data_IF_194064590762
#
_entry.id   IF_194064590762
#
_cell.length_a   1.000
_cell.length_b   1.000
_cell.length_c   1.000
_cell.angle_alpha   90.00
_cell.angle_beta   90.00
_cell.angle_gamma   90.00
#
_symmetry.space_group_name_H-M   'P 1'
#
loop_
_entity.id
_entity.type
_entity.pdbx_description
1 polymer ?
#
# COMPACT_ATOMS: atom_id res chain seq x y z
N UNK A 1 -2.89 12.73 24.84
CA UNK A 1 -1.34 12.00 24.59
C UNK A 1 -1.85 10.70 23.97
N UNK A 2 -0.93 10.38 22.68
CA UNK A 2 -1.39 8.84 22.24
C UNK A 2 -0.35 8.25 22.40
N UNK A 3 -0.13 7.22 23.82
CA UNK A 3 0.52 6.34 24.63
C UNK A 3 0.90 5.10 23.23
N UNK A 4 0.21 4.77 22.31
CA UNK A 4 0.15 3.63 21.83
C UNK A 4 0.45 4.54 20.22
N UNK A 5 1.08 5.48 19.61
CA UNK A 5 1.30 6.26 18.71
C UNK A 5 3.34 6.51 18.76
N UNK A 6 3.60 5.76 17.81
CA UNK A 6 5.37 5.79 17.54
C UNK A 6 5.96 6.78 17.04
N UNK A 7 6.44 7.30 18.45
CA UNK A 7 6.84 9.12 18.01
C UNK A 7 8.21 9.57 17.80
N UNK A 8 9.09 8.31 17.38
CA UNK A 8 10.39 7.80 16.87
C UNK A 8 10.83 6.62 16.48
N UNK A 9 11.64 6.22 15.41
CA UNK A 9 12.28 4.98 15.15
C UNK A 9 13.52 4.88 14.38
N UNK A 10 14.77 4.72 14.79
CA UNK A 10 15.48 4.54 13.96
C UNK A 10 16.28 6.14 13.24
N UNK A 11 16.37 6.91 14.22
CA UNK A 11 16.28 8.69 14.47
C UNK A 11 15.64 9.25 13.03
N UNK A 12 14.44 8.11 12.73
CA UNK A 12 13.65 9.38 11.80
C UNK A 12 12.12 9.44 13.26
N UNK A 13 10.94 10.64 13.19
CA UNK A 13 10.30 10.96 13.83
C UNK A 13 9.27 11.27 13.74
N UNK A 14 7.79 11.31 14.05
CA UNK A 14 6.50 10.96 14.24
C UNK A 14 5.57 12.07 14.44
N UNK A 15 4.58 12.66 14.03
CA UNK A 15 3.94 13.47 14.88
C UNK A 15 2.31 13.46 14.52
N UNK A 16 1.22 13.42 15.66
CA UNK A 16 0.21 13.19 15.45
C UNK A 16 -0.93 14.49 15.74
N UNK A 17 -2.08 14.47 15.07
CA UNK A 17 -3.34 15.02 15.72
C UNK A 17 -4.13 14.77 17.05
N UNK A 18 -5.07 15.15 17.17
CA UNK A 18 -5.65 15.04 18.69
C UNK A 18 -6.56 13.39 18.68
N UNK A 19 -6.58 13.07 17.47
CA UNK A 19 -7.57 11.57 17.00
C UNK A 19 -6.65 10.34 16.34
N UNK A 20 -5.42 11.18 16.64
CA UNK A 20 -4.06 10.08 16.24
C UNK A 20 -3.69 9.60 15.01
N UNK A 21 -4.35 10.33 14.15
CA UNK A 21 -3.40 10.37 12.55
C UNK A 21 -2.08 10.85 12.49
N UNK A 22 -0.96 10.53 12.20
CA UNK A 22 0.04 11.06 11.61
C UNK A 22 0.35 11.96 10.66
N UNK A 23 0.25 13.33 11.44
CA UNK A 23 0.17 14.13 10.57
C UNK A 23 1.26 14.76 10.07
N UNK A 24 2.91 14.11 10.45
CA UNK A 24 3.95 14.61 10.23
C UNK A 24 4.80 13.51 10.51
N UNK A 25 5.97 13.14 9.65
CA UNK A 25 7.34 12.69 10.00
C UNK A 25 8.51 12.90 9.12
N UNK A 26 9.86 12.60 9.66
CA UNK A 26 10.86 12.93 8.94
C UNK A 26 11.63 11.75 9.21
N UNK A 27 11.78 11.22 7.80
CA UNK A 27 12.28 9.56 7.83
C UNK A 27 13.43 9.88 7.15
N UNK A 28 14.93 9.63 7.32
CA UNK A 28 16.06 9.89 6.63
C UNK A 28 16.58 11.44 6.40
N UNK A 29 16.47 12.42 7.28
CA UNK A 29 16.38 13.61 6.65
C UNK A 29 15.21 14.58 6.06
N UNK A 30 14.63 13.47 5.31
CA UNK A 30 13.19 13.90 4.26
C UNK A 30 12.13 14.68 5.22
N UNK A 31 11.34 15.82 5.17
CA UNK A 31 10.19 15.86 6.18
C UNK A 31 9.17 15.55 5.20
N UNK A 32 7.84 15.00 5.64
CA UNK A 32 6.60 14.46 5.19
C UNK A 32 5.69 15.55 5.70
N UNK A 33 4.63 15.73 5.52
CA UNK A 33 3.55 16.57 6.01
C UNK A 33 2.32 15.78 5.21
N UNK A 34 1.34 15.09 6.32
CA UNK A 34 0.14 14.55 6.08
C UNK A 34 -1.15 15.08 6.30
N UNK A 35 -2.25 15.26 5.35
CA UNK A 35 -3.56 15.40 5.83
C UNK A 35 -4.90 14.96 5.45
N UNK A 36 -6.04 14.95 5.84
CA UNK A 36 -6.80 14.03 6.75
C UNK A 36 -8.05 14.75 6.32
N UNK A 37 -9.09 13.58 6.12
CA UNK A 37 -10.61 15.00 5.76
C UNK A 37 -11.10 14.43 7.35
N UNK A 38 -12.32 14.77 7.29
CA UNK A 38 -13.42 14.76 8.56
C UNK A 38 -13.77 13.56 8.77
N UNK A 39 -13.78 12.69 7.80
CA UNK A 39 -13.97 11.19 7.65
C UNK A 39 -12.34 9.82 8.16
N UNK A 40 -11.83 11.08 8.77
CA UNK A 40 -10.36 9.95 9.12
C UNK A 40 -9.82 9.46 8.03
N UNK A 41 -9.68 10.13 6.52
CA UNK A 41 -9.21 9.49 5.43
C UNK A 41 -7.92 10.17 5.13
N UNK A 42 -6.72 9.79 4.69
CA UNK A 42 -5.84 10.37 4.02
C UNK A 42 -5.97 10.62 2.78
N UNK A 43 -5.90 12.32 2.49
CA UNK A 43 -6.02 13.04 1.22
C UNK A 43 -4.81 13.29 0.64
N UNK A 44 -3.92 13.60 1.60
CA UNK A 44 -2.98 14.55 1.10
C UNK A 44 -1.41 14.16 1.79
N UNK A 45 -0.07 13.77 1.15
CA UNK A 45 0.99 13.70 1.36
C UNK A 45 2.04 14.82 0.59
N UNK A 46 2.59 15.58 1.50
CA UNK A 46 3.40 16.50 0.41
C UNK A 46 4.92 16.71 1.19
N UNK A 47 6.06 16.57 0.42
CA UNK A 47 7.36 16.91 1.00
C UNK A 47 8.41 17.47 -0.49
N UNK A 48 9.10 18.39 -0.31
CA UNK A 48 9.10 19.16 -1.23
C UNK A 48 8.72 19.88 -2.60
N UNK A 49 9.21 18.98 -3.23
CA UNK A 49 8.29 19.23 -4.88
C UNK A 49 7.25 17.78 -5.06
N UNK A 50 7.06 17.14 -3.96
CA UNK A 50 6.20 15.69 -3.91
C UNK A 50 5.05 16.22 -3.25
N UNK A 51 3.99 16.12 -4.37
CA UNK A 51 2.42 15.89 -3.41
C UNK A 51 1.76 14.92 -4.29
N UNK A 52 1.53 13.93 -3.13
CA UNK A 52 0.06 12.67 -3.53
C UNK A 52 -0.94 13.28 -3.03
N UNK A 53 -2.00 13.28 -4.22
CA UNK A 53 -3.73 13.59 -3.72
C UNK A 53 -4.55 12.10 -3.67
N UNK A 54 -5.46 11.75 -2.74
CA UNK A 54 -5.98 10.83 -2.87
C UNK A 54 -7.94 11.64 -2.79
N UNK A 55 -8.50 11.18 -3.32
CA UNK A 55 -10.23 10.87 -3.75
C UNK A 55 -10.66 10.05 -3.64
N UNK A 56 -11.59 9.58 -2.49
CA UNK A 56 -12.53 8.82 -2.31
C UNK A 56 -14.28 9.26 -2.44
N UNK A 57 -14.68 7.98 -2.23
CA UNK A 57 -16.17 7.91 -2.89
C UNK A 57 -17.23 8.10 -1.60
N UNK A 58 -18.20 8.04 -1.69
CA UNK A 58 -19.09 8.36 -0.15
C UNK A 58 -19.04 6.79 0.64
N UNK A 59 -18.61 5.72 -0.01
CA UNK A 59 -18.32 4.28 0.86
C UNK A 59 -17.05 4.27 1.61
N UNK A 60 -16.14 4.88 1.28
CA UNK A 60 -14.88 5.15 1.92
C UNK A 60 -13.55 4.36 0.41
N UNK A 61 -14.10 4.25 -0.54
CA UNK A 61 -12.86 3.96 -1.60
C UNK A 61 -12.58 4.85 -2.10
N UNK A 62 -11.03 4.31 -2.49
CA UNK A 62 -10.16 5.68 -2.99
C UNK A 62 -10.54 5.03 -4.69
N UNK A 63 -11.06 6.36 -5.36
CA UNK A 63 -11.08 6.08 -6.63
C UNK A 63 -10.55 7.21 -7.44
N UNK A 64 -9.48 7.78 -6.95
CA UNK A 64 -8.35 8.44 -7.76
C UNK A 64 -7.47 8.88 -6.75
N UNK A 65 -6.07 8.86 -7.23
CA UNK A 65 -4.88 9.34 -7.14
C UNK A 65 -4.11 10.62 -8.18
N UNK A 66 -3.59 11.52 -7.61
CA UNK A 66 -2.51 12.35 -8.74
C UNK A 66 -1.18 12.41 -7.46
N UNK A 67 -0.44 12.14 -8.30
CA UNK A 67 1.23 12.28 -7.43
C UNK A 67 2.06 12.62 -8.33
N UNK A 68 2.19 13.86 -8.21
CA UNK A 68 3.36 15.37 -8.97
C UNK A 68 4.55 14.92 -8.54
N UNK A 69 5.50 14.99 -8.64
CA UNK A 69 7.32 14.80 -8.44
C UNK A 69 7.55 15.28 -9.45
N UNK A 70 8.02 16.74 -8.90
CA UNK A 70 8.24 17.91 -9.92
C UNK A 70 7.78 18.02 -10.86
N UNK A 71 7.97 18.19 -11.81
CA UNK A 71 6.95 18.30 -13.61
C UNK A 71 6.35 17.17 -13.74
N UNK A 72 6.87 16.20 -13.09
CA UNK A 72 6.00 14.83 -13.34
C UNK A 72 4.94 14.26 -12.72
N UNK A 73 3.34 14.38 -13.71
CA UNK A 73 2.16 14.03 -12.89
C UNK A 73 1.77 13.00 -13.46
N UNK A 74 1.05 12.32 -12.36
CA UNK A 74 0.85 10.51 -12.63
C UNK A 74 -0.68 10.46 -12.18
N UNK A 75 -1.66 10.59 -12.47
CA UNK A 75 -2.87 10.29 -12.72
C UNK A 75 -3.51 9.14 -12.47
N UNK A 76 -4.39 8.17 -11.70
CA UNK A 76 -4.54 7.28 -11.53
C UNK A 76 -6.07 6.87 -11.38
N UNK A 77 -6.95 6.28 -12.06
CA UNK A 77 -8.41 6.12 -11.59
C UNK A 77 -8.38 4.46 -11.00
N UNK A 78 -9.39 4.23 -10.28
CA UNK A 78 -9.65 3.56 -9.81
C UNK A 78 -11.34 2.78 -10.18
N UNK A 79 -11.63 1.42 -10.32
CA UNK A 79 -12.95 1.14 -10.46
C UNK A 79 -13.04 -0.13 -9.79
N UNK A 80 -13.67 -0.01 -8.25
CA UNK A 80 -13.06 -1.07 -7.37
C UNK A 80 -11.87 -1.54 -7.10
N UNK A 81 -12.08 -2.94 -7.24
CA UNK A 81 -10.44 -3.79 -7.26
C UNK A 81 -9.88 -4.54 -8.61
N UNK A 82 -11.14 -4.10 -9.58
CA UNK A 82 -10.76 -4.32 -10.88
C UNK A 82 -10.05 -4.10 -11.92
N UNK A 83 -10.15 -2.45 -11.68
CA UNK A 83 -9.91 -1.66 -12.93
C UNK A 83 -8.80 -0.62 -12.49
N UNK A 84 -7.91 -0.45 -13.18
CA UNK A 84 -7.02 0.77 -13.15
C UNK A 84 -6.41 1.73 -14.22
N UNK A 85 -7.00 2.89 -14.51
CA UNK A 85 -6.43 3.59 -15.72
C UNK A 85 -5.37 4.67 -15.24
N UNK A 86 -4.47 4.44 -15.74
CA UNK A 86 -3.03 5.67 -15.75
C UNK A 86 -2.84 6.55 -16.40
N UNK A 87 -3.32 7.95 -15.87
CA UNK A 87 -3.61 8.55 -17.87
C UNK A 87 -2.07 8.59 -18.10
N UNK A 88 -2.22 8.50 -19.76
CA UNK A 88 -0.98 8.60 -20.53
C UNK A 88 0.02 6.92 -19.83
N UNK A 89 -0.27 6.07 -19.36
CA UNK A 89 0.41 4.90 -19.27
C UNK A 89 -0.46 3.80 -19.70
N UNK A 90 -1.80 3.79 -19.76
CA UNK A 90 -2.54 2.86 -19.84
C UNK A 90 -3.19 1.81 -19.09
N UNK A 91 -4.09 0.93 -18.84
CA UNK A 91 -4.77 0.35 -18.19
C UNK A 91 -4.36 -0.75 -17.56
N UNK A 92 -4.75 -1.26 -16.33
CA UNK A 92 -4.75 -2.48 -15.83
C UNK A 92 -6.05 -3.14 -15.38
N UNK A 93 -6.34 -4.82 -15.70
CA UNK A 93 -7.19 -5.09 -15.23
C UNK A 93 -7.27 -6.43 -14.44
N UNK A 94 -7.22 -6.26 -13.05
CA UNK A 94 -7.44 -7.11 -11.92
C UNK A 94 -8.32 -8.64 -12.30
N UNK A 95 -7.51 -9.69 -12.08
CA UNK A 95 -8.42 -11.06 -11.95
C UNK A 95 -8.18 -11.82 -10.46
N UNK A 96 -8.86 -11.71 -9.74
CA UNK A 96 -9.09 -11.82 -9.02
C UNK A 96 -10.10 -13.66 -8.89
N UNK A 97 -9.75 -14.82 -7.66
CA UNK A 97 -10.95 -15.54 -7.23
C UNK A 97 -10.52 -15.41 -5.84
N UNK A 98 -11.67 -15.94 -5.13
CA UNK A 98 -12.00 -16.13 -3.66
C UNK A 98 -11.24 -14.79 -2.97
N UNK A 99 -11.09 -13.79 -3.09
CA UNK A 99 -10.78 -12.72 -2.66
C UNK A 99 -9.33 -12.03 -2.72
N UNK A 100 -8.28 -13.18 -3.85
CA UNK A 100 -7.05 -12.84 -3.74
C UNK A 100 -6.79 -12.98 -5.63
N UNK A 101 -5.65 -11.50 -5.84
CA UNK A 101 -5.19 -11.28 -7.03
C UNK A 101 -4.55 -12.51 -7.96
N UNK A 102 -4.95 -13.00 -8.56
CA UNK A 102 -4.32 -14.51 -9.52
C UNK A 102 -3.81 -14.11 -10.60
N UNK A 103 -4.04 -13.46 -11.44
CA UNK A 103 -3.76 -12.42 -12.40
C UNK A 103 -3.96 -11.22 -13.13
N UNK A 104 -3.61 -10.10 -12.96
CA UNK A 104 -3.33 -9.08 -14.03
C UNK A 104 -3.19 -9.01 -15.65
N UNK A 105 -3.52 -8.01 -16.40
CA UNK A 105 -3.53 -7.84 -17.71
C UNK A 105 -3.47 -6.06 -17.75
N UNK A 106 -2.20 -6.15 -18.95
CA UNK A 106 -2.03 -4.59 -18.96
C UNK A 106 -2.45 -4.59 -20.53
N UNK A 107 -2.57 -3.16 -20.41
CA UNK A 107 -3.52 -2.69 -22.07
C UNK A 107 -1.64 -2.44 -22.90
N UNK A 108 -1.65 -2.19 -24.20
CA UNK A 108 -1.12 -1.80 -24.88
C UNK A 108 0.01 -0.36 -24.66
N UNK A 109 -0.99 0.38 -23.64
CA UNK A 109 -0.27 1.45 -23.27
C UNK A 109 0.91 1.34 -22.47
N UNK A 110 1.53 0.15 -21.89
CA UNK A 110 2.37 0.13 -21.00
C UNK A 110 3.71 -0.43 -21.86
N UNK A 111 3.84 0.10 -23.33
CA UNK A 111 4.83 -0.03 -24.21
C UNK A 111 5.19 -1.77 -24.13
N UNK A 112 6.33 -2.38 -24.22
CA UNK A 112 6.98 -3.78 -23.82
C UNK A 112 6.29 -4.69 -23.09
N UNK A 113 6.13 -3.38 -21.69
CA UNK A 113 5.39 -4.75 -20.81
C UNK A 113 3.59 -5.02 -20.61
N UNK A 114 2.87 -4.67 -21.42
CA UNK A 114 1.77 -5.14 -21.65
C UNK A 114 1.05 -6.36 -21.68
N UNK A 115 0.04 -6.93 -21.86
CA UNK A 115 -0.94 -8.32 -21.81
C UNK A 115 -0.68 -8.98 -20.50
N UNK A 116 -1.27 -10.43 -20.64
CA UNK A 116 -1.35 -11.19 -18.90
C UNK A 116 0.14 -11.29 -18.47
N UNK A 117 -0.68 -11.79 -16.94
CA UNK A 117 0.50 -12.13 -15.83
C UNK A 117 -0.07 -12.59 -15.09
N UNK A 118 0.08 -13.70 -14.99
CA UNK A 118 -0.38 -14.38 -13.76
C UNK A 118 0.66 -14.16 -12.25
N UNK A 119 -0.09 -14.10 -11.56
CA UNK A 119 0.42 -14.00 -9.71
C UNK A 119 0.28 -15.11 -8.96
N UNK A 120 1.88 -15.69 -8.25
CA UNK A 120 1.22 -16.25 -7.03
C UNK A 120 2.03 -16.10 -5.66
N UNK A 121 0.72 -16.25 -4.86
CA UNK A 121 1.00 -15.99 -3.54
C UNK A 121 1.57 -16.89 -2.45
N UNK A 122 1.85 -16.38 -1.22
CA UNK A 122 2.08 -17.16 -0.04
C UNK A 122 0.47 -17.32 0.32
N UNK A 123 0.77 -17.78 1.55
CA UNK A 123 -0.84 -17.76 2.58
C UNK A 123 -1.42 -16.91 2.83
N UNK A 124 -0.67 -15.71 3.58
CA UNK A 124 -1.36 -14.00 3.52
C UNK A 124 -2.00 -13.62 2.47
N UNK A 125 -2.26 -13.92 1.50
CA UNK A 125 -2.28 -13.39 -0.28
C UNK A 125 -0.66 -12.56 -0.98
N UNK A 126 0.19 -12.12 -0.42
CA UNK A 126 1.11 -11.34 -0.83
C UNK A 126 1.59 -11.95 -2.27
N UNK A 127 1.90 -10.97 -3.19
CA UNK A 127 2.72 -11.13 -4.14
C UNK A 127 3.87 -11.86 -4.09
N UNK A 128 3.88 -12.73 -4.29
CA UNK A 128 5.66 -13.60 -4.37
C UNK A 128 6.10 -13.46 -5.40
N UNK A 129 5.45 -14.09 -6.99
CA UNK A 129 6.04 -14.25 -8.01
C UNK A 129 4.87 -13.80 -8.85
N UNK A 130 5.50 -13.69 -10.46
CA UNK A 130 4.79 -12.34 -11.39
C UNK A 130 5.67 -13.70 -12.55
N UNK A 131 5.30 -14.09 -12.91
CA UNK A 131 5.04 -14.92 -14.31
C UNK A 131 4.32 -14.11 -15.71
N UNK A 132 5.06 -14.19 -16.92
CA UNK A 132 4.20 -13.63 -18.30
C UNK A 132 3.58 -14.32 -18.49
N UNK A 133 2.20 -13.90 -18.83
CA UNK A 133 0.79 -14.66 -19.30
C UNK A 133 1.08 -16.12 -20.69
N UNK A 134 2.46 -15.64 -21.31
CA UNK A 134 1.81 -16.09 -22.91
C UNK A 134 3.30 -16.74 -22.71
N UNK A 135 4.29 -16.60 -22.41
CA UNK A 135 5.66 -17.30 -22.41
C UNK A 135 5.85 -17.71 -21.38
N UNK A 136 4.89 -17.85 -19.91
CA UNK A 136 5.58 -18.84 -18.77
C UNK A 136 6.50 -17.85 -17.96
N UNK A 137 7.51 -17.41 -18.60
CA UNK A 137 8.42 -16.96 -18.51
C UNK A 137 8.73 -15.91 -17.07
N UNK A 138 9.63 -16.36 -16.05
CA UNK A 138 9.89 -15.54 -14.98
C UNK A 138 10.16 -14.39 -14.47
N UNK A 139 8.76 -13.22 -14.33
CA UNK A 139 8.88 -11.69 -14.56
C UNK A 139 9.58 -11.02 -13.44
N UNK A 140 9.20 -11.39 -12.38
CA UNK A 140 9.22 -10.84 -11.13
C UNK A 140 9.50 -11.97 -9.40
N UNK A 141 10.00 -11.79 -8.53
CA UNK A 141 9.91 -12.37 -7.44
C UNK A 141 10.35 -11.54 -6.41
N UNK A 142 9.41 -10.98 -5.43
CA UNK A 142 9.29 -10.84 -4.36
C UNK A 142 9.64 -11.82 -2.86
N UNK A 143 10.02 -11.52 -1.91
CA UNK A 143 10.04 -11.91 -0.76
C UNK A 143 10.14 -10.91 0.33
N UNK A 144 9.29 -10.86 1.61
CA UNK A 144 8.73 -10.58 2.38
C UNK A 144 9.36 -10.66 3.86
N UNK A 145 10.02 -9.70 4.63
CA UNK A 145 9.56 -9.62 6.09
C UNK A 145 8.52 -9.78 6.62
N UNK A 146 8.69 -10.31 7.89
CA UNK A 146 7.33 -10.25 8.80
C UNK A 146 5.93 -8.99 8.32
N UNK A 147 6.91 -7.92 8.66
CA UNK A 147 6.07 -6.56 8.66
C UNK A 147 5.86 -5.86 7.10
N UNK A 148 6.33 -6.75 5.71
CA UNK A 148 6.05 -6.20 4.39
C UNK A 148 6.83 -5.54 3.78
N UNK A 149 8.23 -5.61 4.61
CA UNK A 149 9.54 -5.01 4.40
C UNK A 149 9.77 -5.92 3.03
N UNK A 150 10.57 -5.59 1.48
CA UNK A 150 10.83 -6.51 0.63
C UNK A 150 11.97 -6.73 1.40
N UNK A 151 12.85 -8.42 1.54
CA UNK A 151 13.59 -8.47 1.56
C UNK A 151 14.75 -9.15 0.41
N UNK A 152 13.90 -9.57 -0.63
CA UNK A 152 14.71 -9.97 -1.41
C UNK A 152 13.94 -9.66 -3.12
N UNK A 153 14.74 -9.31 -3.76
CA UNK A 153 13.78 -8.73 -5.70
C UNK A 153 14.28 -9.93 -6.47
N UNK A 154 13.96 -10.24 -7.20
CA UNK A 154 14.24 -10.97 -8.29
C UNK A 154 13.49 -9.84 -9.26
N UNK A 155 14.27 -9.21 -10.72
CA UNK A 155 13.85 -9.38 -11.78
C UNK A 155 14.04 -9.80 -12.98
N UNK A 156 13.45 -10.10 -13.89
CA UNK A 156 14.15 -11.07 -15.23
C UNK A 156 15.22 -10.05 -15.87
N UNK A 157 15.20 -8.53 -15.98
CA UNK A 157 15.99 -7.61 -16.40
C UNK A 157 16.61 -6.53 -15.55
N UNK A 158 17.06 -5.50 -15.83
CA UNK A 158 17.40 -4.20 -15.34
C UNK A 158 16.59 -3.51 -15.64
N UNK A 159 15.72 -3.77 -16.64
CA UNK A 159 15.20 -2.32 -17.13
C UNK A 159 13.41 -2.95 -16.83
N UNK A 160 13.33 -3.88 -16.19
CA UNK A 160 11.97 -4.65 -15.94
C UNK A 160 11.43 -4.09 -14.18
N UNK A 161 10.29 -3.26 -14.24
CA UNK A 161 9.68 -1.86 -13.81
C UNK A 161 8.65 -3.12 -13.02
N UNK A 162 8.49 -2.76 -11.79
CA UNK A 162 7.19 -3.18 -10.89
C UNK A 162 6.17 -3.24 -11.58
N UNK A 163 5.11 -4.28 -11.89
CA UNK A 163 3.90 -4.50 -12.38
C UNK A 163 2.76 -4.37 -12.23
N UNK A 164 2.71 -4.96 -10.90
CA UNK A 164 1.45 -4.16 -9.81
C UNK A 164 1.88 -3.56 -8.41
N UNK A 165 0.80 -2.76 -8.13
CA UNK A 165 0.86 -1.92 -7.26
C UNK A 165 0.52 -3.28 -5.50
N UNK A 166 -0.21 -4.04 -6.17
CA UNK A 166 -0.95 -4.84 -5.01
C UNK A 166 -0.03 -6.28 -4.73
N UNK A 167 0.73 -5.76 -3.28
CA UNK A 167 2.17 -6.82 -2.89
C UNK A 167 2.22 -7.37 -1.49
N UNK A 168 2.27 -6.87 -0.41
CA UNK A 168 2.07 -7.66 0.80
C UNK A 168 0.61 -7.68 0.89
N UNK A 169 0.42 -8.67 1.58
CA UNK A 169 -1.05 -9.28 2.10
C UNK A 169 -1.99 -8.90 1.25
N UNK A 170 -1.54 -8.66 -0.17
CA UNK A 170 -2.48 -8.27 -1.15
C UNK A 170 -2.92 -6.97 -0.92
N UNK A 171 -2.42 -6.39 -0.46
CA UNK A 171 -2.42 -4.46 -0.87
C UNK A 171 -2.00 -3.96 -1.30
N UNK A 172 -2.24 -2.48 -1.50
CA UNK A 172 -2.10 -1.92 -2.60
C UNK A 172 -0.74 -0.61 -2.30
N UNK A 173 0.32 -1.02 -2.11
CA UNK A 173 1.79 -0.41 -2.65
C UNK A 173 1.87 1.22 -3.11
N UNK A 174 1.78 1.86 -2.23
CA UNK A 174 1.73 3.46 -3.00
C UNK A 174 3.18 3.75 -3.43
N UNK A 175 3.54 3.55 -4.52
CA UNK A 175 4.74 3.90 -4.99
C UNK A 175 4.79 5.10 -5.45
N UNK A 176 6.28 6.05 -5.20
CA UNK A 176 6.22 7.63 -5.85
C UNK A 176 6.16 8.21 -4.65
N UNK A 177 5.97 7.17 -3.28
CA UNK A 177 5.33 8.59 -1.71
C UNK A 177 7.58 8.66 -1.74
N UNK A 178 8.30 9.58 -1.57
CA UNK A 178 9.70 9.99 -1.78
C UNK A 178 11.02 9.40 -2.40
N UNK A 179 11.82 9.70 -2.56
CA UNK A 179 13.01 9.53 -3.12
C UNK A 179 13.40 8.33 -3.20
N UNK A 180 14.54 7.94 -4.13
CA UNK A 180 14.80 6.69 -4.38
C UNK A 180 16.22 6.27 -3.17
N UNK A 181 16.64 7.30 -2.64
CA UNK A 181 17.73 7.14 -1.43
C UNK A 181 17.16 7.35 0.06
N UNK A 182 15.72 7.56 0.27
CA UNK A 182 15.44 8.03 1.91
C UNK A 182 13.72 7.97 1.66
N UNK A 183 12.95 7.69 0.37
CA UNK A 183 11.59 7.71 0.58
C UNK A 183 10.84 6.68 0.91
N UNK A 184 9.80 6.87 1.32
CA UNK A 184 8.38 5.91 1.71
C UNK A 184 7.69 5.33 0.39
N UNK A 185 8.78 5.08 -0.16
CA UNK A 185 8.41 4.69 -1.96
C UNK A 185 8.54 3.31 -1.86
N UNK A 186 8.62 2.49 -1.04
CA UNK A 186 8.03 0.90 -0.95
C UNK A 186 7.85 0.43 0.16
N UNK A 187 6.96 1.43 1.21
CA UNK A 187 6.26 0.63 2.43
C UNK A 187 5.26 1.02 2.75
N UNK A 188 4.47 1.81 2.13
CA UNK A 188 3.36 2.59 2.29
C UNK A 188 2.35 1.79 2.14
N UNK A 189 1.34 1.00 2.57
CA UNK A 189 0.10 0.01 2.00
C UNK A 189 -0.80 1.08 1.99
N UNK A 190 -2.08 0.75 1.80
CA UNK A 190 -3.42 1.36 1.19
C UNK A 190 -4.37 -0.15 1.66
N UNK A 191 -4.82 -0.08 3.09
CA UNK A 191 -5.67 -1.17 3.37
C UNK A 191 -6.94 -0.81 3.23
N UNK A 192 -7.90 -0.23 2.63
CA UNK A 192 -9.40 0.80 2.29
C UNK A 192 -9.07 1.85 3.23
N UNK A 193 -9.39 1.29 4.82
CA UNK A 193 -9.63 2.37 5.85
C UNK A 193 -8.47 2.71 6.43
N UNK A 194 -7.59 2.50 6.23
CA UNK A 194 -6.13 2.92 7.00
C UNK A 194 -5.09 2.30 6.23
N UNK A 195 -3.79 3.25 6.30
CA UNK A 195 -2.42 3.07 6.00
C UNK A 195 -1.43 2.48 7.17
N UNK A 196 -0.96 1.42 6.45
CA UNK A 196 0.43 0.45 6.89
C UNK A 196 1.47 1.22 6.71
N UNK A 197 2.50 1.22 7.39
CA UNK A 197 3.76 1.72 7.07
C UNK A 197 4.56 0.74 7.68
N UNK A 198 5.33 -0.82 6.57
CA UNK A 198 5.87 -1.92 6.87
C UNK A 198 6.99 -1.66 7.49
N UNK A 199 7.83 -0.23 7.64
CA UNK A 199 9.23 -0.06 8.40
C UNK A 199 8.60 -0.05 9.87
N UNK A 200 7.35 0.23 10.43
CA UNK A 200 7.49 0.27 11.44
C UNK A 200 6.26 -0.35 12.16
N UNK A 201 5.64 -1.42 10.92
CA UNK A 201 5.53 -2.70 11.25
C UNK A 201 4.07 -2.33 12.01
N UNK A 202 3.23 -1.08 11.59
CA UNK A 202 2.01 -0.48 11.96
C UNK A 202 1.31 0.25 11.16
N UNK A 203 -0.01 0.28 11.35
CA UNK A 203 -0.88 1.83 10.74
C UNK A 203 -0.40 2.94 11.28
N UNK A 204 -0.40 4.06 10.57
CA UNK A 204 -0.19 5.58 10.83
C UNK A 204 -1.38 6.14 11.25
N UNK A 205 -3.09 5.69 11.16
CA UNK A 205 -3.75 6.19 11.77
C UNK A 205 -4.28 5.08 12.89
N UNK A 206 -5.31 5.68 13.82
CA UNK A 206 -5.57 5.19 14.63
C UNK A 206 -6.97 4.64 14.17
N UNK A 207 -7.01 3.21 15.01
CA UNK A 207 -8.28 2.51 14.57
C UNK A 207 -9.65 3.34 15.44
N UNK A 208 -10.83 3.50 14.37
CA UNK A 208 -11.94 4.38 14.70
C UNK A 208 -12.44 3.34 15.63
N UNK A 209 -12.91 2.05 15.04
CA UNK A 209 -13.99 1.45 15.98
C UNK A 209 -12.56 1.03 17.59
N UNK A 210 -13.01 1.84 18.19
CA UNK A 210 -12.45 1.77 19.93
C UNK A 210 -12.82 0.14 20.08
N UNK A 211 -11.67 -0.34 21.13
CA UNK A 211 -11.40 -1.04 21.97
C UNK A 211 -13.19 -1.51 22.03
N UNK A 212 -13.54 -3.07 21.74
CA UNK A 212 -14.39 -3.48 22.33
C UNK A 212 -14.52 -4.12 23.83
N UNK A 213 -15.56 -3.44 24.40
CA UNK A 213 -15.46 -3.96 26.25
C UNK A 213 -15.58 -5.61 25.98
N UNK A 214 -14.27 -6.38 26.20
CA UNK A 214 -14.17 -7.47 26.43
C UNK A 214 -13.08 -8.02 25.67
N UNK A 215 -12.37 -7.55 24.80
CA UNK A 215 -11.17 -8.05 24.24
C UNK A 215 -9.95 -7.50 24.75
N UNK A 216 -8.93 -8.16 25.45
CA UNK A 216 -8.00 -6.85 25.94
C UNK A 216 -7.02 -6.97 24.87
N UNK A 217 -6.78 -7.72 23.90
CA UNK A 217 -5.91 -7.44 22.74
C UNK A 217 -6.01 -6.10 22.42
N UNK A 218 -7.45 -5.86 22.49
CA UNK A 218 -8.45 -4.18 21.53
C UNK A 218 -7.66 -3.31 22.04
N UNK A 219 -6.61 -3.22 23.49
CA UNK A 219 -6.99 -1.96 24.18
C UNK A 219 -5.06 -1.74 23.63
N UNK A 220 -5.03 -2.31 23.40
CA UNK A 220 -2.83 -2.20 22.59
C UNK A 220 -3.03 -1.94 21.06
N UNK A 221 -4.49 -2.39 20.44
CA UNK A 221 -4.47 -2.46 18.91
C UNK A 221 -5.00 -1.19 18.00
N UNK A 222 -5.05 0.11 18.46
CA UNK A 222 -5.08 1.26 17.82
C UNK A 222 -4.41 1.10 16.72
N UNK A 223 -2.75 0.75 16.68
CA UNK A 223 -2.02 1.12 15.17
C UNK A 223 -1.16 -0.33 14.47
N UNK A 224 -1.54 -1.24 16.03
CA UNK A 224 -1.06 -3.04 15.51
C UNK A 224 -1.43 -3.34 13.84
N UNK A 225 -0.75 -3.92 13.27
CA UNK A 225 -1.06 -4.81 12.49
C UNK A 225 -0.79 -6.29 13.18
N UNK A 226 -2.30 -6.91 13.00
CA UNK A 226 -1.93 -8.42 13.54
C UNK A 226 -1.84 -9.16 12.12
N UNK A 227 -0.69 -9.87 12.65
CA UNK A 227 -0.59 -11.19 11.36
C UNK A 227 -0.91 -12.10 11.76
N UNK A 228 -2.73 -12.60 12.21
CA UNK A 228 -3.07 -13.90 12.95
C UNK A 228 -2.42 -15.00 12.46
N UNK A 229 -2.27 -16.00 13.38
CA UNK A 229 -1.83 -17.56 12.35
C UNK A 229 -3.18 -18.26 12.14
N UNK A 230 -3.23 -18.60 11.20
CA UNK A 230 -4.37 -19.81 10.93
C UNK A 230 -4.74 -20.55 11.37
N UNK A 231 -6.03 -20.06 12.31
CA UNK A 231 -6.47 -21.39 13.41
C UNK A 231 -7.88 -21.53 12.38
N UNK A 232 -7.74 -22.07 11.61
CA UNK A 232 -9.39 -22.32 10.93
C UNK A 232 -10.42 -22.32 11.44
N UNK A 233 -10.89 -21.33 10.27
CA UNK A 233 -12.97 -20.72 10.85
C UNK A 233 -13.15 -19.55 9.33
N UNK A 234 -13.76 -20.04 8.96
CA UNK A 234 -14.58 -19.57 7.74
C UNK A 234 -14.10 -17.93 7.33
N UNK A 235 -13.59 -18.35 6.11
CA UNK A 235 -13.47 -17.20 5.30
C UNK A 235 -13.82 -15.35 5.18
N UNK A 236 -13.03 -14.67 5.20
CA UNK A 236 -13.16 -13.88 5.08
C UNK A 236 -11.75 -12.71 5.39
N UNK A 237 -11.51 -11.77 4.76
CA UNK A 237 -10.22 -10.52 5.02
C UNK A 237 -10.77 -9.65 6.25
N UNK A 238 -10.00 -10.21 6.93
CA UNK A 238 -10.99 -9.81 9.20
C UNK A 238 -9.72 -8.58 8.84
N UNK A 239 -9.72 -7.46 7.92
CA UNK A 239 -9.04 -5.96 8.28
C UNK A 239 -9.77 -5.03 8.18
N UNK A 240 -10.57 -4.57 9.36
CA UNK A 240 -11.23 -3.41 9.69
C UNK A 240 -10.56 -2.55 10.48
#
# INVERSE_FOLDING_TARGET
SHPHAATGYRGNSYSYDAVGNMTGRVVSGVTYALTYNAENRLTQVVSGTLTASYTYDGDGNRVRSVITAGSQVTETHYVGAHYERTLNSGNTKYYTIAGQLVAFERSAGYGVDWGRRFVFRDHLGSTNVIINGSSGLLLWRDRYLPFGDVRDTYRRDAGFSLQTQYRFTGQRLEQRLGTPEGGLDRRSYFYGARWYDSSLGRFIQADIIGAAAGDSQSWGTAYCFMLKPYLGGLGGPWWV
#
